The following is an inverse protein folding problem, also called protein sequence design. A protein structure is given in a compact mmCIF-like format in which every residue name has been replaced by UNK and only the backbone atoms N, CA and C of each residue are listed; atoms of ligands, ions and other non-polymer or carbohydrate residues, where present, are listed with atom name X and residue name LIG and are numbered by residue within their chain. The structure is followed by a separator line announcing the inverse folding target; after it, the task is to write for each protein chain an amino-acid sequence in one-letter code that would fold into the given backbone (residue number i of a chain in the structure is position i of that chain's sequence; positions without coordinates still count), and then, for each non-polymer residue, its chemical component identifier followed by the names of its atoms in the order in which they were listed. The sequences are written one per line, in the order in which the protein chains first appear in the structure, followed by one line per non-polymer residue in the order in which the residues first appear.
data_IF_193999575513
#
_entry.id   IF_193999575513
#
_cell.length_a   1.000
_cell.length_b   1.000
_cell.length_c   1.000
_cell.angle_alpha   90.00
_cell.angle_beta   90.00
_cell.angle_gamma   90.00
#
_symmetry.space_group_name_H-M   'P 1'
#
loop_
_entity.id
_entity.type
_entity.pdbx_description
1 polymer ?
#
# COMPACT_ATOMS: atom_id res chain seq x y z
N UNK A 1 -13.99 17.51 12.66
CA UNK A 1 -13.70 18.03 10.64
C UNK A 1 -12.35 16.94 10.72
N UNK A 2 -12.44 15.25 9.76
CA UNK A 2 -11.61 14.80 9.56
C UNK A 2 -10.20 15.19 9.13
N UNK A 3 -9.44 15.44 8.99
CA UNK A 3 -8.07 15.62 8.50
C UNK A 3 -8.34 14.71 7.10
N UNK A 4 -8.50 15.23 5.96
CA UNK A 4 -8.05 14.16 4.93
C UNK A 4 -6.96 13.25 5.12
N UNK A 5 -7.24 12.38 4.61
CA UNK A 5 -6.26 10.97 4.36
C UNK A 5 -5.07 11.44 3.62
N UNK A 6 -3.53 11.90 4.27
CA UNK A 6 -2.47 12.34 3.35
C UNK A 6 -1.52 11.62 3.34
N UNK A 7 -1.37 10.79 2.35
CA UNK A 7 -0.32 9.92 2.30
C UNK A 7 0.56 10.20 0.69
N UNK A 8 0.78 11.69 0.62
CA UNK A 8 1.40 12.27 -0.67
C UNK A 8 2.84 12.34 -0.60
N UNK A 9 3.06 12.08 0.80
CA UNK A 9 4.72 11.94 1.05
C UNK A 9 5.32 10.65 1.09
N UNK A 10 4.28 9.81 1.12
CA UNK A 10 4.94 8.50 0.79
C UNK A 10 5.05 8.42 -0.78
N UNK A 11 3.89 8.57 -1.11
CA UNK A 11 3.85 8.30 -2.37
C UNK A 11 5.44 9.42 -3.10
N UNK A 12 5.60 10.71 -2.86
CA UNK A 12 6.58 11.35 -2.85
C UNK A 12 7.88 10.62 -3.11
N UNK A 13 8.21 9.95 -1.81
CA UNK A 13 9.29 9.29 -1.60
C UNK A 13 9.07 8.05 -2.53
N UNK A 14 8.64 7.68 -2.50
CA UNK A 14 8.63 6.50 -3.57
C UNK A 14 9.02 6.72 -5.37
N UNK A 15 8.28 7.96 -5.49
CA UNK A 15 8.55 8.40 -6.63
C UNK A 15 10.40 8.87 -6.65
N UNK A 16 10.94 9.19 -5.65
CA UNK A 16 12.14 10.16 -5.62
C UNK A 16 13.13 8.39 -5.48
N UNK A 17 12.71 7.32 -4.61
CA UNK A 17 13.15 6.13 -4.85
C UNK A 17 13.35 5.73 -6.36
N UNK A 18 12.12 5.83 -6.89
CA UNK A 18 12.09 5.14 -8.48
C UNK A 18 13.00 5.87 -9.66
N UNK A 19 12.74 7.67 -9.31
CA UNK A 19 14.20 8.16 -9.82
C UNK A 19 15.62 8.23 -10.09
N UNK A 20 15.78 7.09 -9.18
CA UNK A 20 17.39 6.75 -8.72
C UNK A 20 17.59 7.69 -7.19
N UNK A 21 17.09 8.06 -6.62
CA UNK A 21 17.46 8.97 -5.11
C UNK A 21 17.73 7.43 -4.16
N UNK A 22 18.56 6.83 -4.07
CA UNK A 22 18.96 6.04 -3.28
C UNK A 22 19.40 5.87 -2.23
N UNK A 23 19.60 7.47 -1.25
CA UNK A 23 19.67 7.81 -0.19
C UNK A 23 18.31 7.72 0.53
N UNK A 24 17.28 7.74 -0.48
CA UNK A 24 15.80 7.49 0.32
C UNK A 24 15.26 5.74 0.79
N UNK A 25 16.10 5.15 0.67
CA UNK A 25 15.62 3.64 0.60
C UNK A 25 15.67 3.49 2.08
N UNK A 26 16.94 3.80 3.16
CA UNK A 26 16.78 3.71 4.28
C UNK A 26 15.26 4.12 5.12
N UNK A 27 14.93 5.49 4.69
CA UNK A 27 13.69 6.16 4.87
C UNK A 27 12.54 5.51 4.45
N UNK A 28 12.16 4.65 3.24
CA UNK A 28 11.12 3.93 2.91
C UNK A 28 11.32 2.61 3.87
N UNK A 29 12.26 2.34 4.43
CA UNK A 29 12.40 1.02 4.92
C UNK A 29 11.96 0.90 6.37
N UNK A 30 12.07 2.38 6.96
CA UNK A 30 11.75 2.74 8.28
C UNK A 30 10.33 3.08 8.68
N UNK A 31 9.52 3.99 7.40
CA UNK A 31 8.59 4.18 7.22
C UNK A 31 7.63 2.87 7.05
N UNK A 32 8.05 1.72 6.42
CA UNK A 32 7.12 0.41 6.22
C UNK A 32 7.09 -0.08 7.51
N UNK A 33 8.14 -0.22 8.43
CA UNK A 33 8.14 -0.88 9.88
C UNK A 33 7.18 -0.27 10.85
N UNK A 34 7.27 1.22 10.56
CA UNK A 34 6.58 1.88 11.67
C UNK A 34 5.09 1.55 11.04
N UNK A 35 4.06 1.58 9.61
CA UNK A 35 3.38 1.60 9.29
C UNK A 35 2.78 0.22 9.14
N UNK A 36 3.55 -1.30 9.23
CA UNK A 36 3.19 -2.22 9.82
C UNK A 36 2.50 -2.19 11.00
N UNK A 37 3.25 -1.54 12.19
CA UNK A 37 2.79 -1.12 13.42
C UNK A 37 1.35 -0.81 13.72
N UNK A 38 1.20 0.48 13.28
CA UNK A 38 0.07 1.50 13.39
C UNK A 38 0.08 2.22 14.59
N UNK A 39 1.78 2.46 14.62
CA UNK A 39 2.26 3.02 16.32
C UNK A 39 1.49 4.73 15.99
N UNK A 40 2.10 5.54 14.92
CA UNK A 40 1.39 7.03 14.65
C UNK A 40 0.43 7.16 13.94
N UNK A 41 -0.67 6.35 14.19
CA UNK A 41 -2.12 6.37 13.27
C UNK A 41 -2.39 7.52 14.27
N UNK A 42 -3.24 8.40 13.79
CA UNK A 42 -3.68 9.64 14.50
C UNK A 42 -5.30 8.93 14.37
N UNK A 43 -5.87 8.04 13.49
CA UNK A 43 -7.13 6.94 13.45
C UNK A 43 -7.48 5.94 12.73
N UNK A 44 -8.18 5.78 13.19
CA UNK A 44 -8.83 4.15 12.64
C UNK A 44 -8.00 4.09 10.35
N UNK A 45 -8.73 5.34 10.54
CA UNK A 45 -8.27 5.24 8.83
C UNK A 45 -6.72 5.30 7.76
N UNK A 46 -6.78 6.33 9.34
CA UNK A 46 -5.03 6.58 8.96
C UNK A 46 -4.20 5.59 9.40
N UNK A 47 -4.50 4.52 10.67
CA UNK A 47 -4.09 2.93 11.03
C UNK A 47 -4.08 2.42 9.50
N UNK A 48 -5.21 1.77 9.00
CA UNK A 48 -5.78 0.93 7.91
C UNK A 48 -4.75 1.59 6.88
N UNK A 49 -4.54 3.04 6.28
CA UNK A 49 -3.71 3.21 5.44
C UNK A 49 -2.35 2.93 5.37
N UNK A 50 -2.04 3.35 6.45
CA UNK A 50 -0.54 2.56 6.87
C UNK A 50 -0.64 1.04 6.83
N UNK A 51 -1.42 -0.14 7.20
CA UNK A 51 -1.44 -0.83 7.15
C UNK A 51 -1.20 -1.15 5.66
N UNK A 52 -2.54 -0.96 4.78
CA UNK A 52 -2.51 -0.91 3.81
C UNK A 52 -1.11 -0.56 2.68
N UNK A 53 -0.33 0.42 2.86
CA UNK A 53 0.87 0.81 1.89
C UNK A 53 1.37 0.14 2.36
N UNK A 54 1.74 -0.82 3.46
CA UNK A 54 2.89 -1.67 4.16
C UNK A 54 2.70 -2.93 3.12
N UNK A 55 1.49 -3.14 2.65
CA UNK A 55 0.92 -4.29 2.63
C UNK A 55 1.49 -4.61 0.95
N UNK A 56 0.56 -2.97 0.26
CA UNK A 56 1.10 -2.92 -1.43
C UNK A 56 2.56 -2.86 -1.40
N UNK A 57 3.54 -2.25 -0.93
CA UNK A 57 4.80 -2.16 -1.29
C UNK A 57 5.53 -3.86 -1.54
N UNK A 58 4.48 -4.39 -0.12
CA UNK A 58 5.65 -5.60 0.25
C UNK A 58 5.07 -6.75 -1.22
N UNK A 59 3.71 -6.56 -1.76
CA UNK A 59 2.88 -7.28 -2.47
C UNK A 59 3.40 -6.73 -4.09
N UNK A 60 3.73 -5.74 -4.04
CA UNK A 60 4.25 -4.93 -5.37
C UNK A 60 5.85 -6.04 -5.64
N UNK A 61 6.70 -5.49 -4.45
CA UNK A 61 7.96 -6.80 -4.87
C UNK A 61 7.65 -7.93 -4.81
N UNK A 62 6.63 -8.54 -4.43
CA UNK A 62 6.48 -10.17 -4.52
C UNK A 62 5.88 -10.62 -6.18
N UNK A 63 5.43 -9.57 -6.35
CA UNK A 63 4.78 -9.58 -7.79
C UNK A 63 5.54 -9.70 -8.87
N UNK A 64 6.38 -8.69 -8.95
CA UNK A 64 7.54 -8.05 -9.46
C UNK A 64 9.26 -8.95 -9.12
N UNK A 65 9.06 -10.00 -8.31
CA UNK A 65 10.30 -10.56 -7.72
C UNK A 65 11.24 -9.51 -7.47
N UNK A 66 11.11 -8.45 -7.69
CA UNK A 66 12.47 -7.22 -7.31
C UNK A 66 11.78 -6.39 -6.64
N UNK A 67 13.04 -6.03 -5.50
CA UNK A 67 12.70 -4.71 -4.12
C UNK A 67 13.41 -3.86 -4.68
N UNK A 68 14.18 -3.46 -6.04
CA UNK A 68 14.53 -2.31 -6.45
C UNK A 68 13.24 -1.54 -7.10
N UNK A 69 12.43 -0.22 -6.56
CA UNK A 69 11.71 0.29 -7.48
C UNK A 69 12.04 0.87 -8.82
N UNK A 70 13.16 1.31 -8.31
CA UNK A 70 14.08 1.80 -10.11
C UNK A 70 14.13 1.26 -11.17
N UNK A 71 14.29 0.02 -10.67
CA UNK A 71 14.23 -1.37 -11.91
C UNK A 71 12.84 -1.34 -12.17
N UNK A 72 11.70 -1.69 -11.45
CA UNK A 72 10.28 -1.51 -11.65
C UNK A 72 9.40 -0.56 -12.00
N UNK A 73 10.52 0.35 -12.31
CA UNK A 73 9.54 2.07 -12.63
C UNK A 73 10.38 1.97 -14.02
N UNK A 74 10.79 0.96 -14.45
CA UNK A 74 11.64 0.99 -15.98
C UNK A 74 10.77 -0.11 -16.58
N UNK A 75 9.95 -0.88 -16.56
CA UNK A 75 9.07 -2.17 -17.12
C UNK A 75 8.45 -1.28 -17.76
N UNK A 76 8.63 -1.77 -19.12
CA UNK A 76 7.52 -1.67 -19.97
C UNK A 76 6.46 -2.43 -20.63
N UNK A 77 5.54 -1.92 -21.47
CA UNK A 77 4.00 -2.35 -20.85
C UNK A 77 4.31 -4.19 -21.16
N UNK A 78 5.31 -4.78 -21.68
CA UNK A 78 5.59 -6.07 -22.01
C UNK A 78 5.98 -6.89 -20.83
N UNK A 79 6.62 -6.43 -20.29
CA UNK A 79 7.40 -6.56 -18.76
C UNK A 79 5.92 -6.87 -17.80
N UNK A 80 5.06 -5.93 -17.72
CA UNK A 80 3.71 -5.79 -16.85
C UNK A 80 3.01 -6.84 -17.48
N UNK A 81 2.54 -7.14 -18.85
CA UNK A 81 1.91 -7.83 -19.36
C UNK A 81 2.42 -9.37 -18.96
N UNK A 82 3.45 -9.72 -19.33
CA UNK A 82 4.09 -10.93 -18.83
C UNK A 82 3.68 -11.21 -17.26
N UNK A 83 4.25 -10.31 -16.59
CA UNK A 83 3.77 -10.58 -14.92
C UNK A 83 2.59 -10.67 -14.50
N UNK A 84 1.38 -10.08 -15.21
CA UNK A 84 0.04 -10.21 -15.58
C UNK A 84 -0.37 -11.82 -15.46
N UNK A 85 0.29 -12.09 -16.84
CA UNK A 85 -0.01 -13.65 -17.35
C UNK A 85 0.66 -14.41 -16.46
N UNK A 86 1.74 -14.30 -15.99
CA UNK A 86 2.65 -15.11 -14.56
C UNK A 86 1.98 -14.83 -13.73
N UNK A 87 0.92 -13.99 -13.01
CA UNK A 87 0.68 -14.21 -11.91
C UNK A 87 -0.74 -14.49 -11.86
N UNK A 88 -1.68 -14.59 -12.94
CA UNK A 88 -3.27 -14.94 -13.60
C UNK A 88 -3.94 -13.50 -13.10
N UNK A 89 -3.26 -12.29 -12.85
CA UNK A 89 -3.60 -11.75 -12.27
C UNK A 89 -3.22 -9.83 -12.73
N UNK A 90 -3.84 -8.40 -13.49
CA UNK A 90 -3.43 -7.27 -13.07
C UNK A 90 -2.83 -6.98 -11.76
N UNK A 91 -2.01 -5.82 -12.13
CA UNK A 91 -1.06 -5.47 -10.71
C UNK A 91 -2.18 -4.68 -10.06
N UNK A 92 -3.13 -3.74 -10.62
CA UNK A 92 -3.89 -2.90 -9.78
C UNK A 92 -5.25 -3.75 -9.22
N UNK A 93 -5.57 -4.76 -9.71
CA UNK A 93 -6.32 -6.50 -9.11
C UNK A 93 -5.43 -7.06 -7.82
N UNK A 94 -4.21 -7.25 -8.24
CA UNK A 94 -3.58 -7.81 -7.44
C UNK A 94 -3.35 -7.27 -5.99
N UNK A 95 -3.15 -6.32 -6.36
CA UNK A 95 -2.62 -5.30 -4.88
C UNK A 95 -3.84 -4.97 -4.40
N UNK A 96 -4.94 -4.48 -4.87
CA UNK A 96 -6.14 -4.07 -4.10
C UNK A 96 -7.08 -5.30 -3.68
N UNK A 97 -6.73 -6.64 -4.08
CA UNK A 97 -7.26 -7.99 -3.30
C UNK A 97 -6.54 -8.04 -2.23
N UNK A 98 -5.21 -8.13 -2.76
CA UNK A 98 -3.94 -8.37 -1.31
C UNK A 98 -4.25 -7.73 -0.22
N UNK A 99 -4.45 -5.81 -0.39
CA UNK A 99 -4.97 -5.52 1.17
C UNK A 99 -5.96 -5.67 1.68
N UNK A 100 -6.88 -6.31 0.73
CA UNK A 100 -9.03 -6.59 1.21
C UNK A 100 -8.72 -7.97 2.10
N UNK A 101 -8.00 -8.82 1.54
CA UNK A 101 -7.68 -9.90 1.77
C UNK A 101 -7.14 -10.11 3.38
N UNK A 102 -6.19 -9.68 3.43
CA UNK A 102 -5.08 -9.26 4.45
C UNK A 102 -5.64 -8.76 6.30
N UNK A 103 -7.39 -7.96 5.22
CA UNK A 103 -7.57 -7.25 6.44
C UNK A 103 -8.85 -8.08 6.69
N UNK A 104 -8.97 -8.79 6.01
CA UNK A 104 -10.28 -9.85 6.30
C UNK A 104 -9.84 -10.98 7.05
N UNK A 105 -8.49 -11.57 6.68
CA UNK A 105 -7.90 -13.01 7.53
C UNK A 105 -7.15 -12.75 9.03
N UNK A 106 -6.32 -11.67 8.78
CA UNK A 106 -6.49 -11.25 10.04
C UNK A 106 -6.81 -10.46 11.23
N UNK A 107 -8.15 -10.43 11.13
CA UNK A 107 -9.05 -9.88 11.99
C UNK A 107 -8.71 -8.58 12.39
N UNK A 108 -8.07 -7.59 11.25
CA UNK A 108 -7.79 -6.24 11.57
C UNK A 108 -8.79 -5.55 12.01
N UNK A 109 -9.68 -5.80 11.10
CA UNK A 109 -11.42 -4.94 11.29
C UNK A 109 -12.01 -4.45 12.48
N UNK A 110 -12.11 -6.01 13.53
CA UNK A 110 -11.60 -6.46 15.09
C UNK A 110 -10.69 -4.99 16.18
N UNK A 111 -9.48 -5.69 15.44
CA UNK A 111 -8.53 -4.94 16.46
C UNK A 111 -8.71 -3.64 15.95
N UNK A 112 -8.94 -2.68 15.05
CA UNK A 112 -9.37 -1.25 14.53
C UNK A 112 -10.60 -0.91 15.42
N UNK A 113 -11.50 -1.81 15.11
CA UNK A 113 -12.73 -1.29 16.08
C UNK A 113 -12.23 -1.24 17.27
N UNK A 114 -11.95 -2.04 18.17
CA UNK A 114 -11.29 -1.97 19.43
C UNK A 114 -10.70 -1.18 20.13
N UNK A 115 -9.81 -0.68 19.02
CA UNK A 115 -8.52 -0.09 19.69
C UNK A 115 -8.84 1.76 19.60
N UNK A 116 -10.00 1.40 18.13
CA UNK A 116 -10.14 2.97 18.02
C UNK A 116 -12.04 3.33 18.35
N UNK A 117 -12.16 2.38 18.98
CA UNK A 117 -14.19 2.66 19.58
C UNK A 117 -14.64 2.88 18.41
N UNK A 118 -15.01 2.09 17.08
CA UNK A 118 -15.53 3.01 16.17
C UNK A 118 -15.86 1.04 15.66
N UNK A 119 -17.42 1.15 15.49
CA UNK A 119 -18.15 0.44 14.94
C UNK A 119 -17.47 -0.43 13.70
N UNK A 120 -17.22 -2.08 13.84
CA UNK A 120 -16.66 -2.66 12.78
C UNK A 120 -17.18 -2.27 11.48
N UNK A 121 -18.57 -1.67 11.45
CA UNK A 121 -19.57 -1.50 10.09
C UNK A 121 -18.79 -0.04 9.79
N UNK A 122 -18.65 0.34 10.16
CA UNK A 122 -18.01 2.06 9.62
C UNK A 122 -16.34 1.39 9.37
N UNK A 123 -15.24 0.62 9.99
CA UNK A 123 -14.15 0.07 9.48
C UNK A 123 -14.61 -0.23 8.09
N UNK A 124 -15.71 -1.54 7.63
CA UNK A 124 -15.58 -1.66 6.70
C UNK A 124 -15.96 -0.86 5.79
N UNK A 125 -16.72 0.28 5.72
CA UNK A 125 -17.31 0.76 4.86
C UNK A 125 -15.73 1.16 4.04
N UNK A 126 -14.57 1.86 4.60
CA UNK A 126 -13.71 2.23 3.65
C UNK A 126 -13.03 1.22 3.45
N UNK A 127 -12.58 -0.26 3.73
CA UNK A 127 -11.59 -1.00 2.75
C UNK A 127 -11.83 -1.01 1.64
N UNK A 128 -12.74 -1.02 1.27
CA UNK A 128 -12.48 -1.06 -0.63
C UNK A 128 -12.07 0.73 -0.97
N UNK A 129 -12.56 1.26 -0.42
CA UNK A 129 -12.49 2.57 -1.12
C UNK A 129 -10.34 2.87 -1.00
N UNK A 130 -10.13 2.89 0.13
CA UNK A 130 -8.60 3.36 0.83
C UNK A 130 -7.91 1.93 -0.13
N UNK A 131 -8.05 0.79 -0.48
CA UNK A 131 -7.73 -0.18 -1.18
C UNK A 131 -7.22 0.42 -2.27
N UNK A 132 -8.58 1.18 -2.90
CA UNK A 132 -8.66 1.77 -4.40
C UNK A 132 -7.54 3.09 -4.72
N UNK A 133 -7.64 3.61 -3.51
CA UNK A 133 -6.75 5.09 -3.36
C UNK A 133 -5.37 4.79 -3.34
N UNK A 134 -5.09 3.46 -2.65
CA UNK A 134 -3.62 3.24 -2.58
C UNK A 134 -3.00 2.57 -3.78
N UNK A 135 -3.86 1.69 -4.33
CA UNK A 135 -3.34 1.03 -5.44
C UNK A 135 -2.94 2.53 -6.72
N UNK A 136 -4.09 3.04 -7.04
CA UNK A 136 -4.20 4.33 -7.71
C UNK A 136 -2.58 5.08 -7.68
N UNK A 137 -2.37 5.64 -6.08
CA UNK A 137 -1.11 5.99 -5.92
C UNK A 137 0.19 5.43 -5.85
N UNK A 138 -0.42 4.31 -6.46
CA UNK A 138 1.39 3.43 -6.53
C UNK A 138 1.67 2.96 -7.82
N UNK A 139 0.13 3.08 -8.66
CA UNK A 139 0.28 3.07 -10.36
C UNK A 139 0.51 4.57 -11.01
N UNK A 140 0.29 5.32 -9.97
CA UNK A 140 0.64 6.70 -10.47
C UNK A 140 2.00 7.04 -10.55
N UNK A 141 2.77 6.67 -9.27
CA UNK A 141 4.14 6.55 -9.23
C UNK A 141 4.99 5.27 -10.25
N UNK A 142 4.36 4.66 -10.92
CA UNK A 142 5.43 3.35 -11.66
C UNK A 142 4.92 3.88 -12.94
N UNK A 143 4.16 4.48 -13.48
CA UNK A 143 3.72 5.14 -14.87
C UNK A 143 5.59 6.80 -14.87
#
# INVERSE_FOLDING_TARGET
MTKPLEFSSFFVLLNAIKEGDLSKKEELSSILIQYKEGNDASSFLDELGQLYLYIAIQELFNYTSSMDLKLIGKYTKEDWDELANKNNCDLPVFLANAMINHVKDNQVIEQLASKWQTPEREVRKHIRQLSAYITEGIIDVLE
#
